data_IF_972129160119
#
_entry.id   IF_972129160119
#
_cell.length_a   1.000
_cell.length_b   1.000
_cell.length_c   1.000
_cell.angle_alpha   90.00
_cell.angle_beta   90.00
_cell.angle_gamma   90.00
#
_symmetry.space_group_name_H-M   'P 1'
#
loop_
_entity.id
_entity.type
_entity.pdbx_description
1 polymer ?
#
# COMPACT_ATOMS: atom_id res chain seq x y z
N UNK A 1 -4.49 8.30 -19.46
CA UNK A 1 -4.81 6.58 -19.81
C UNK A 1 -3.79 5.27 -19.47
N UNK A 2 -4.34 4.33 -18.89
CA UNK A 2 -3.11 3.26 -18.50
C UNK A 2 -3.80 2.10 -19.10
N UNK A 3 -2.28 1.65 -20.07
CA UNK A 3 -2.86 0.64 -20.52
C UNK A 3 -2.99 -0.43 -20.00
N UNK A 4 -3.49 -1.57 -20.88
CA UNK A 4 -3.70 -3.44 -19.79
C UNK A 4 -2.36 -3.64 -19.50
N UNK A 5 -0.76 -3.26 -20.48
CA UNK A 5 0.73 -3.58 -20.14
C UNK A 5 0.93 -2.93 -19.24
N UNK A 6 0.96 -1.77 -18.79
CA UNK A 6 1.24 -0.82 -17.73
C UNK A 6 0.50 -1.48 -16.54
N UNK A 7 -0.64 -2.07 -16.00
CA UNK A 7 -1.48 -2.47 -14.88
C UNK A 7 -0.84 -3.73 -14.86
N UNK A 8 -0.53 -4.68 -16.00
CA UNK A 8 0.06 -6.03 -16.10
C UNK A 8 1.50 -6.00 -15.22
N UNK A 9 2.63 -5.34 -16.14
CA UNK A 9 3.87 -5.05 -15.29
C UNK A 9 3.68 -4.42 -13.90
N UNK A 10 3.10 -3.83 -14.03
CA UNK A 10 2.50 -3.45 -12.36
C UNK A 10 2.63 -4.32 -11.02
N UNK A 11 1.48 -5.25 -11.58
CA UNK A 11 0.72 -6.46 -10.87
C UNK A 11 1.87 -7.54 -10.74
N UNK A 12 2.65 -8.02 -11.89
CA UNK A 12 4.10 -8.84 -11.94
C UNK A 12 5.07 -8.12 -11.07
N UNK A 13 5.52 -6.53 -10.85
CA UNK A 13 6.27 -5.80 -9.63
C UNK A 13 5.84 -6.42 -8.66
N UNK A 14 4.74 -6.09 -8.39
CA UNK A 14 4.26 -6.50 -7.12
C UNK A 14 4.50 -7.79 -6.28
N UNK A 15 3.85 -8.35 -6.85
CA UNK A 15 4.06 -10.31 -7.03
C UNK A 15 6.02 -10.42 -6.76
N UNK A 16 6.58 -9.35 -7.61
CA UNK A 16 7.85 -10.25 -7.69
C UNK A 16 8.54 -9.20 -6.14
N UNK A 17 8.85 -8.07 -5.50
CA UNK A 17 8.97 -7.49 -4.37
C UNK A 17 7.98 -8.07 -3.29
N UNK A 18 6.64 -9.19 -3.16
CA UNK A 18 6.20 -9.43 -2.08
C UNK A 18 6.72 -11.13 -1.99
N UNK A 19 7.42 -11.41 -3.22
CA UNK A 19 8.15 -12.67 -2.72
C UNK A 19 9.44 -12.46 -2.84
N UNK A 20 10.26 -11.92 -2.83
CA UNK A 20 11.30 -11.30 -2.50
C UNK A 20 11.80 -10.94 -1.41
N UNK A 21 10.58 -10.24 -0.70
CA UNK A 21 10.24 -9.85 0.53
C UNK A 21 10.52 -10.86 1.23
N UNK A 22 9.30 -12.11 1.28
CA UNK A 22 9.08 -13.05 1.88
C UNK A 22 10.10 -13.78 2.02
N UNK A 23 10.97 -14.41 0.91
CA UNK A 23 12.13 -15.13 0.68
C UNK A 23 13.07 -14.79 1.58
N UNK A 24 13.31 -12.95 1.58
CA UNK A 24 14.67 -12.68 2.60
C UNK A 24 14.12 -12.17 4.07
N UNK A 25 12.62 -12.79 3.91
CA UNK A 25 12.61 -12.88 5.60
C UNK A 25 11.77 -11.59 6.48
N UNK A 26 11.34 -10.86 5.61
CA UNK A 26 11.14 -9.09 5.59
C UNK A 26 10.01 -9.06 6.40
N UNK A 27 8.99 -9.83 5.97
CA UNK A 27 8.00 -10.20 7.38
C UNK A 27 7.55 -10.69 8.35
N UNK A 28 8.87 -11.14 8.72
CA UNK A 28 8.69 -12.06 9.94
C UNK A 28 7.91 -11.41 11.65
N UNK A 29 8.33 -10.02 11.70
CA UNK A 29 8.12 -9.16 12.32
C UNK A 29 7.19 -8.82 12.63
N UNK A 30 6.27 -8.82 11.21
CA UNK A 30 5.12 -8.43 10.94
C UNK A 30 3.88 -9.68 11.26
N UNK A 31 4.26 -10.63 10.53
CA UNK A 31 2.88 -12.03 10.61
C UNK A 31 2.93 -12.75 12.09
N UNK A 32 1.14 -12.67 12.59
CA UNK A 32 1.48 -12.96 13.44
C UNK A 32 0.83 -14.48 12.72
N UNK A 33 1.40 -15.73 13.36
CA UNK A 33 0.96 -17.02 13.04
C UNK A 33 0.09 -17.47 13.53
N UNK A 34 -1.35 -18.28 12.71
CA UNK A 34 -2.39 -18.81 13.11
C UNK A 34 -1.89 -20.25 12.78
N UNK A 35 -2.34 -21.20 13.64
CA UNK A 35 -2.05 -22.50 13.33
C UNK A 35 -0.96 -22.50 12.56
N UNK A 36 -0.91 -23.59 11.22
CA UNK A 36 0.34 -23.70 10.81
C UNK A 36 0.42 -22.28 9.26
N UNK A 37 -0.80 -21.16 9.29
CA UNK A 37 -0.22 -20.50 8.73
C UNK A 37 0.57 -19.26 9.31
N UNK A 38 1.77 -19.04 8.64
CA UNK A 38 2.85 -18.31 8.89
C UNK A 38 3.19 -17.45 7.62
N UNK A 39 2.86 -17.56 6.19
CA UNK A 39 3.11 -16.79 5.20
C UNK A 39 1.90 -16.13 4.09
N UNK A 40 1.85 -15.17 3.77
CA UNK A 40 0.90 -14.84 2.78
C UNK A 40 0.72 -16.24 1.36
N UNK A 41 -0.52 -16.45 1.08
CA UNK A 41 -0.50 -17.48 0.16
C UNK A 41 -0.91 -16.52 -1.03
N UNK A 42 -1.13 -15.63 -1.18
CA UNK A 42 -1.50 -14.93 -2.34
C UNK A 42 -0.53 -14.77 -3.20
N UNK A 43 0.74 -14.49 -2.89
CA UNK A 43 1.76 -14.30 -3.63
C UNK A 43 2.33 -15.39 -4.90
N UNK A 44 2.58 -15.03 -6.14
CA UNK A 44 2.74 -15.60 -7.68
C UNK A 44 3.91 -15.08 -8.29
N UNK A 45 5.31 -15.81 -7.68
CA UNK A 45 6.20 -15.31 -8.46
C UNK A 45 6.31 -15.84 -9.55
N UNK A 46 5.38 -16.63 -10.13
CA UNK A 46 5.46 -16.98 -11.46
C UNK A 46 4.92 -16.33 -12.53
N UNK A 47 3.96 -15.08 -12.04
CA UNK A 47 3.86 -14.55 -13.37
C UNK A 47 4.04 -13.88 -14.06
N UNK A 48 4.02 -13.53 -15.77
CA UNK A 48 4.87 -13.17 -16.08
C UNK A 48 3.50 -12.58 -17.32
N UNK A 49 4.09 -11.51 -18.41
CA UNK A 49 3.25 -10.92 -19.05
C UNK A 49 2.58 -11.91 -20.55
N UNK A 50 3.13 -12.81 -20.86
CA UNK A 50 2.17 -13.61 -21.57
C UNK A 50 1.07 -14.28 -20.62
N UNK A 51 1.19 -15.24 -19.23
CA UNK A 51 0.30 -15.77 -18.83
C UNK A 51 -0.97 -14.38 -18.32
N UNK A 52 -0.64 -13.68 -18.50
CA UNK A 52 -1.27 -12.20 -18.13
C UNK A 52 -2.60 -11.69 -19.34
N UNK A 53 -1.96 -12.12 -20.71
CA UNK A 53 -2.24 -11.81 -21.84
C UNK A 53 -3.41 -12.21 -21.93
N UNK A 54 -3.57 -13.36 -21.55
CA UNK A 54 -4.46 -14.59 -21.75
C UNK A 54 -6.02 -14.67 -20.84
N UNK A 55 -5.79 -14.04 -20.11
CA UNK A 55 -6.94 -13.26 -19.02
C UNK A 55 -7.85 -12.56 -19.26
N UNK A 56 -9.15 -13.57 -18.75
CA UNK A 56 -10.54 -12.79 -19.63
C UNK A 56 -10.50 -10.98 -18.55
N UNK A 57 -11.07 -10.21 -19.15
CA UNK A 57 -11.82 -8.89 -18.41
C UNK A 57 -12.64 -9.44 -17.69
N UNK A 58 -12.62 -8.41 -16.30
CA UNK A 58 -13.08 -8.61 -15.30
C UNK A 58 -14.46 -7.71 -15.09
N UNK A 59 -14.78 -6.63 -15.54
CA UNK A 59 -15.72 -5.62 -15.32
C UNK A 59 -16.83 -5.45 -17.20
N UNK A 60 -15.96 -5.41 -17.54
CA UNK A 60 -16.20 -4.44 -18.88
C UNK A 60 -15.51 -5.14 -20.08
N UNK A 61 -16.36 -5.67 -21.26
CA UNK A 61 -15.89 -6.14 -22.17
C UNK A 61 -15.06 -5.18 -22.88
N UNK A 62 -14.97 -4.13 -22.94
CA UNK A 62 -13.95 -3.03 -23.66
C UNK A 62 -13.08 -2.69 -22.93
N UNK A 63 -13.28 -2.95 -21.45
CA UNK A 63 -12.27 -2.85 -20.51
C UNK A 63 -10.59 -2.75 -20.66
N UNK A 64 -9.82 -2.47 -19.23
CA UNK A 64 -8.51 -3.13 -19.49
C UNK A 64 -8.18 -3.92 -18.10
N UNK A 65 -8.89 -3.88 -17.31
CA UNK A 65 -9.01 -4.57 -15.85
C UNK A 65 -9.09 -6.15 -16.16
N UNK A 66 -8.46 -7.00 -14.96
CA UNK A 66 -8.32 -8.00 -15.53
C UNK A 66 -8.10 -8.51 -13.66
N UNK A 67 -8.43 -10.09 -13.52
CA UNK A 67 -7.93 -10.86 -12.04
C UNK A 67 -6.99 -10.56 -11.48
N UNK A 68 -5.73 -11.04 -12.38
CA UNK A 68 -4.55 -9.93 -11.73
C UNK A 68 -4.17 -8.41 -12.07
N UNK A 69 -4.90 -7.66 -12.51
CA UNK A 69 -4.52 -6.42 -12.50
C UNK A 69 -5.08 -5.74 -10.74
N UNK A 70 -6.58 -6.74 -10.23
CA UNK A 70 -7.24 -6.22 -9.27
C UNK A 70 -6.77 -7.06 -8.12
N UNK A 71 -6.72 -6.44 -6.59
CA UNK A 71 -6.50 -7.14 -5.45
C UNK A 71 -7.58 -8.61 -5.35
N UNK A 72 -6.94 -9.48 -4.70
CA UNK A 72 -8.19 -10.61 -4.64
C UNK A 72 -8.78 -10.24 -2.99
N UNK A 73 -10.18 -10.75 -3.24
CA UNK A 73 -11.07 -11.19 -1.95
C UNK A 73 -10.26 -11.91 -1.10
N UNK A 74 -9.91 -11.25 -0.16
CA UNK A 74 -9.19 -11.82 1.08
C UNK A 74 -9.35 -11.94 2.49
N UNK A 75 -9.54 -12.56 3.60
CA UNK A 75 -9.49 -12.77 4.51
C UNK A 75 -8.26 -11.99 5.46
N UNK A 76 -8.72 -11.53 6.36
CA UNK A 76 -6.92 -11.09 7.44
C UNK A 76 -7.62 -10.14 8.33
N UNK A 77 -6.93 -9.90 9.11
CA UNK A 77 -6.92 -8.84 10.23
C UNK A 77 -5.22 -8.40 11.08
N UNK A 78 -5.31 -7.10 10.89
CA UNK A 78 -4.30 -6.02 11.50
C UNK A 78 -4.20 -5.53 12.14
N UNK A 79 -3.56 -5.40 13.33
CA UNK A 79 -3.39 -4.08 14.29
C UNK A 79 -2.16 -3.55 14.74
N UNK A 80 -2.16 -2.14 15.01
CA UNK A 80 -1.35 -1.01 14.96
C UNK A 80 -1.96 -0.80 16.56
N UNK A 81 -0.61 -0.58 17.47
CA UNK A 81 -0.60 -0.31 18.71
C UNK A 81 -0.23 1.44 18.36
N UNK A 82 -1.06 2.58 18.84
CA UNK A 82 -1.04 3.90 18.47
C UNK A 82 -0.87 4.20 20.22
N UNK A 83 -0.06 5.46 20.36
CA UNK A 83 -0.20 5.92 21.75
C UNK A 83 0.41 7.20 21.82
N UNK A 84 0.69 7.97 22.66
CA UNK A 84 1.47 9.27 23.05
C UNK A 84 2.76 8.57 22.98
N UNK A 85 3.61 9.29 23.04
CA UNK A 85 5.02 9.43 23.03
C UNK A 85 5.73 9.06 23.90
N UNK A 86 5.16 10.16 25.03
CA UNK A 86 5.28 9.71 26.82
C UNK A 86 5.02 8.24 27.48
N UNK A 87 4.42 8.14 27.01
CA UNK A 87 3.12 6.87 27.15
C UNK A 87 4.29 5.43 26.63
N UNK A 88 4.83 6.00 25.52
CA UNK A 88 5.73 4.54 24.95
C UNK A 88 6.97 4.88 25.77
N UNK A 89 7.17 5.68 25.82
CA UNK A 89 8.90 5.73 26.44
C UNK A 89 8.46 5.16 27.92
N UNK A 90 8.05 5.78 28.69
CA UNK A 90 7.91 5.24 30.18
C UNK A 90 7.45 3.37 30.30
N UNK A 91 6.95 3.03 29.03
CA UNK A 91 6.15 1.61 29.00
C UNK A 91 7.42 1.19 28.13
N UNK A 92 8.97 1.42 27.80
CA UNK A 92 9.49 0.95 27.33
C UNK A 92 9.08 -0.09 25.68
N UNK A 93 8.21 1.25 25.50
CA UNK A 93 7.49 0.31 23.93
C UNK A 93 8.95 0.38 22.54
N UNK A 94 8.91 0.17 21.61
CA UNK A 94 9.60 0.17 20.24
C UNK A 94 8.95 0.70 19.38
N UNK A 95 9.18 2.15 19.77
CA UNK A 95 8.49 2.97 18.50
C UNK A 95 8.75 2.63 17.14
N UNK A 96 8.12 2.52 16.67
CA UNK A 96 8.21 2.46 14.70
C UNK A 96 8.57 4.00 13.88
N UNK A 97 7.67 4.63 14.14
CA UNK A 97 7.44 6.17 14.16
C UNK A 97 6.68 6.94 14.47
N UNK A 98 6.50 8.04 14.16
CA UNK A 98 5.72 9.13 14.43
C UNK A 98 4.34 9.59 13.35
N UNK A 99 3.20 10.12 14.02
CA UNK A 99 2.52 9.98 12.92
C UNK A 99 2.33 11.29 13.33
N UNK A 100 2.79 12.17 11.93
CA UNK A 100 2.73 13.83 11.71
C UNK A 100 1.34 14.62 11.14
N UNK A 101 0.98 13.81 10.37
CA UNK A 101 -0.94 14.44 9.99
C UNK A 101 -1.36 13.29 9.56
N UNK A 102 -2.82 13.10 9.09
CA UNK A 102 -3.77 12.26 8.36
C UNK A 102 -4.74 12.98 8.04
N UNK A 103 -5.19 12.72 6.41
CA UNK A 103 -6.51 13.66 5.87
C UNK A 103 -7.66 12.62 5.86
N UNK A 104 -8.48 12.64 5.42
CA UNK A 104 -9.29 12.39 4.72
C UNK A 104 -10.18 13.28 3.35
N UNK A 105 -10.24 12.90 2.53
CA UNK A 105 -10.70 13.43 1.35
C UNK A 105 -11.87 13.27 0.44
N UNK A 106 -12.88 13.43 0.14
CA UNK A 106 -14.16 13.30 -0.70
C UNK A 106 -13.82 13.19 -2.08
N UNK A 107 -14.71 12.39 -3.12
CA UNK A 107 -13.98 12.54 -4.31
C UNK A 107 -15.20 12.00 -4.82
N UNK A 108 -15.38 12.24 -6.40
CA UNK A 108 -16.78 11.58 -6.88
C UNK A 108 -16.59 9.86 -6.92
N UNK A 109 -17.63 9.15 -6.45
CA UNK A 109 -18.01 7.82 -6.35
C UNK A 109 -17.43 6.90 -7.59
N UNK A 110 -17.98 7.43 -8.85
CA UNK A 110 -17.44 7.03 -10.04
C UNK A 110 -16.01 6.43 -10.23
N UNK A 111 -15.49 7.54 -9.64
CA UNK A 111 -13.72 7.73 -9.84
C UNK A 111 -13.11 7.81 -7.81
N UNK A 112 -13.75 6.45 -7.67
CA UNK A 112 -13.50 6.06 -5.76
C UNK A 112 -11.73 5.87 -6.06
N UNK A 113 -11.25 5.26 -6.90
CA UNK A 113 -9.75 5.10 -6.80
C UNK A 113 -9.07 6.04 -7.20
N UNK A 114 -9.41 7.38 -7.27
CA UNK A 114 -8.30 8.70 -7.22
C UNK A 114 -8.85 9.46 -5.92
N UNK A 115 -9.26 8.72 -4.84
CA UNK A 115 -9.26 9.16 -3.38
C UNK A 115 -7.85 9.29 -2.73
N UNK A 116 -7.07 8.25 -2.98
CA UNK A 116 -5.95 8.92 -2.64
C UNK A 116 -5.01 10.03 -2.84
N UNK A 117 -5.08 10.63 -4.02
CA UNK A 117 -4.85 11.87 -3.94
C UNK A 117 -4.98 13.18 -3.48
N UNK A 118 -6.34 13.07 -3.59
CA UNK A 118 -6.76 14.82 -2.77
C UNK A 118 -6.30 14.23 -1.56
N UNK A 119 -6.73 12.67 -0.44
CA UNK A 119 -6.17 12.67 0.75
C UNK A 119 -4.54 12.60 0.92
N UNK A 120 -3.30 12.56 -0.14
CA UNK A 120 -2.51 12.44 0.18
C UNK A 120 -1.93 14.08 0.04
N UNK A 121 -2.46 15.03 -0.81
CA UNK A 121 -2.12 16.10 -1.04
C UNK A 121 -2.33 17.26 -0.09
N UNK A 122 -3.84 16.58 0.93
CA UNK A 122 -3.87 17.29 1.85
C UNK A 122 -3.51 17.07 3.40
N UNK A 123 -2.92 16.14 3.23
CA UNK A 123 -1.81 15.00 4.48
C UNK A 123 -0.66 15.74 4.58
N UNK A 124 0.16 15.71 3.49
CA UNK A 124 1.33 16.64 2.74
C UNK A 124 1.51 18.02 3.23
N UNK A 125 0.10 18.53 3.16
CA UNK A 125 -0.08 20.23 3.35
C UNK A 125 0.12 20.25 4.91
N UNK A 126 -0.26 19.20 5.53
CA UNK A 126 -0.75 19.45 7.02
C UNK A 126 0.34 19.48 7.63
N UNK A 127 0.95 18.34 7.03
CA UNK A 127 2.61 18.03 7.47
C UNK A 127 4.04 19.36 6.93
N UNK A 128 3.08 19.83 6.28
CA UNK A 128 4.30 20.98 6.06
C UNK A 128 5.51 20.78 4.68
N UNK A 129 5.33 19.54 4.03
CA UNK A 129 5.91 19.10 3.60
C UNK A 129 5.46 18.32 1.66
N UNK A 130 6.46 18.12 0.84
CA UNK A 130 6.20 18.39 -0.52
C UNK A 130 6.13 16.67 -1.07
N UNK A 131 5.79 16.28 -2.01
CA UNK A 131 5.78 14.51 -2.46
C UNK A 131 7.48 14.66 -2.62
N UNK A 132 8.20 15.14 -2.79
CA UNK A 132 9.12 14.82 -2.86
C UNK A 132 10.38 14.34 -1.79
N UNK A 133 9.98 14.89 -0.97
CA UNK A 133 10.44 14.36 0.70
C UNK A 133 10.15 13.55 1.26
N UNK A 134 8.85 12.38 0.17
CA UNK A 134 8.66 11.10 0.94
C UNK A 134 9.61 10.43 0.41
N UNK A 135 9.88 9.60 1.30
CA UNK A 135 11.33 8.41 0.96
C UNK A 135 10.75 7.08 0.47
N UNK A 136 9.20 6.96 1.17
CA UNK A 136 8.22 5.58 1.30
C UNK A 136 6.99 5.81 0.83
N UNK A 137 5.89 5.04 0.30
CA UNK A 137 5.15 5.02 -0.18
C UNK A 137 4.50 3.58 0.21
N UNK A 138 3.35 3.58 1.07
CA UNK A 138 2.63 2.37 0.96
C UNK A 138 0.89 2.93 0.74
N UNK A 139 0.87 2.46 -0.72
CA UNK A 139 -0.07 2.60 -1.16
C UNK A 139 -0.87 1.82 -1.25
N UNK A 140 -2.41 1.41 -1.24
CA UNK A 140 -2.95 0.04 -1.37
C UNK A 140 -3.63 -0.15 -3.16
N UNK A 141 -3.27 -1.29 -3.27
CA UNK A 141 -3.22 -1.13 -4.50
C UNK A 141 -4.38 -2.08 -4.84
N UNK A 142 -5.91 -1.36 -4.56
CA UNK A 142 -6.80 -1.86 -4.31
C UNK A 142 -7.10 -2.47 -6.50
N UNK A 143 -6.41 -1.55 -7.48
CA UNK A 143 -6.21 -1.99 -8.47
C UNK A 143 -5.12 -0.80 -9.51
N UNK A 144 -4.62 -2.14 -9.90
CA UNK A 144 -3.21 -1.65 -11.06
C UNK A 144 -3.47 -0.46 -11.72
N UNK A 145 -4.19 0.10 -11.96
CA UNK A 145 -4.69 1.15 -12.96
C UNK A 145 -5.17 2.35 -11.92
N UNK A 146 -5.66 1.75 -10.81
CA UNK A 146 -6.03 2.77 -9.72
C UNK A 146 -4.82 3.31 -8.94
N UNK A 147 -3.70 2.59 -8.95
CA UNK A 147 -2.65 2.89 -8.40
C UNK A 147 -1.68 3.73 -9.08
N UNK A 148 -1.25 3.22 -10.43
CA UNK A 148 -0.64 3.93 -11.64
C UNK A 148 -1.33 5.25 -11.88
N UNK A 149 -2.27 5.78 -11.25
CA UNK A 149 -3.09 6.65 -11.65
C UNK A 149 -2.83 7.90 -10.65
N UNK A 150 -3.11 7.60 -9.12
CA UNK A 150 -2.62 7.71 -7.83
C UNK A 150 -1.17 8.21 -8.25
N UNK A 151 -0.03 7.92 -8.74
CA UNK A 151 1.05 7.18 -8.64
C UNK A 151 1.50 8.60 -9.30
N UNK A 152 0.89 8.65 -10.62
CA UNK A 152 1.42 9.71 -11.37
C UNK A 152 0.85 10.81 -11.67
N UNK A 153 -0.29 10.85 -10.89
CA UNK A 153 -0.63 12.39 -10.33
C UNK A 153 -0.02 13.15 -8.94
N UNK A 154 0.36 12.13 -8.44
CA UNK A 154 0.84 12.57 -7.00
C UNK A 154 2.61 12.88 -7.52
N UNK A 155 2.84 12.50 -8.49
CA UNK A 155 4.77 12.66 -9.12
C UNK A 155 5.72 11.78 -8.57
N UNK A 156 5.08 10.91 -7.62
CA UNK A 156 5.72 9.82 -6.69
C UNK A 156 6.80 8.74 -7.55
N UNK A 157 7.59 8.56 -7.63
CA UNK A 157 8.64 7.86 -8.25
C UNK A 157 8.12 6.14 -7.50
N UNK A 158 8.00 5.88 -8.73
CA UNK A 158 7.52 3.81 -8.32
C UNK A 158 8.44 3.26 -7.44
N UNK A 159 9.68 3.57 -7.55
CA UNK A 159 11.03 2.43 -6.96
C UNK A 159 10.65 3.08 -5.11
N UNK A 160 9.79 4.30 -4.84
CA UNK A 160 9.54 4.44 -3.39
C UNK A 160 7.88 3.37 -3.26
N UNK A 161 7.38 2.92 -4.08
CA UNK A 161 6.16 2.44 -3.79
C UNK A 161 6.32 0.97 -3.15
N UNK A 162 5.61 0.64 -2.35
CA UNK A 162 5.20 -1.06 -1.94
C UNK A 162 6.51 -1.80 -2.41
N UNK A 163 7.50 -1.10 -1.28
CA UNK A 163 9.08 -1.66 -1.81
C UNK A 163 8.84 -3.36 -1.68
N UNK A 164 8.52 -3.90 -0.37
CA UNK A 164 7.34 -5.31 -0.22
C UNK A 164 6.47 -6.00 -1.06
N UNK A 165 5.91 -5.07 -1.92
CA UNK A 165 4.44 -5.77 -3.07
C UNK A 165 4.08 -4.93 -1.93
N UNK A 166 2.09 -5.19 -2.64
CA UNK A 166 1.55 -4.62 -2.41
C UNK A 166 0.19 -5.29 -2.53
N UNK A 167 -1.46 -5.18 -2.40
CA UNK A 167 -2.56 -5.82 -2.48
C UNK A 167 -2.51 -6.55 -3.17
N UNK A 168 -1.77 -6.23 -4.67
CA UNK A 168 -1.96 -6.96 -5.86
C UNK A 168 -1.48 -8.80 -5.53
N UNK A 169 -0.33 -8.76 -5.10
CA UNK A 169 0.47 -9.96 -4.49
C UNK A 169 -0.38 -10.19 -2.93
N UNK A 170 0.15 -9.32 -2.00
CA UNK A 170 -0.54 -9.81 -0.55
C UNK A 170 -2.21 -10.01 0.02
N UNK A 171 -3.01 -9.25 -0.87
CA UNK A 171 -4.80 -9.17 -0.35
C UNK A 171 -4.78 -7.81 -0.10
N UNK A 172 -5.99 -7.44 0.05
CA UNK A 172 -6.71 -6.14 0.42
C UNK A 172 -7.99 -6.92 1.56
N UNK A 173 -7.53 -7.03 2.41
CA UNK A 173 -8.68 -7.42 3.50
C UNK A 173 -9.40 -5.82 4.02
N UNK A 174 -10.43 -6.03 3.53
CA UNK A 174 -10.86 -4.64 3.70
C UNK A 174 -10.86 -3.36 5.40
N UNK A 175 -11.30 -4.37 6.14
CA UNK A 175 -10.91 -3.87 7.13
C UNK A 175 -9.66 -3.78 7.94
N UNK A 176 -8.75 -4.39 7.44
CA UNK A 176 -7.52 -5.17 7.80
C UNK A 176 -6.33 -3.69 7.24
N UNK A 177 -6.51 -3.16 6.39
CA UNK A 177 -5.58 -2.64 5.00
C UNK A 177 -5.02 -1.56 5.58
N UNK A 178 -5.92 -0.62 6.27
CA UNK A 178 -5.26 0.45 6.85
C UNK A 178 -4.19 0.28 7.93
N UNK A 179 -4.57 -0.55 8.79
CA UNK A 179 -3.27 -1.08 9.83
C UNK A 179 -2.42 -1.80 9.45
N UNK A 180 -2.28 -2.46 8.20
CA UNK A 180 -1.26 -2.90 7.48
C UNK A 180 -0.40 -2.12 7.01
N UNK A 181 -1.17 -1.20 6.12
CA UNK A 181 0.14 -0.20 5.18
C UNK A 181 0.27 0.69 6.01
N UNK A 182 -0.08 0.70 7.18
CA UNK A 182 0.38 2.38 7.80
C UNK A 182 1.36 1.34 9.21
N UNK A 183 1.52 0.49 9.26
CA UNK A 183 2.07 -0.33 10.35
C UNK A 183 3.33 -0.71 9.64
N UNK A 184 2.90 -1.08 8.08
CA UNK A 184 4.14 -0.75 7.05
C UNK A 184 5.01 -0.23 7.41
N UNK A 185 4.40 1.18 6.65
CA UNK A 185 5.33 2.21 6.49
C UNK A 185 5.70 2.69 7.41
N UNK A 186 6.06 2.48 8.73
CA UNK A 186 6.68 2.85 9.74
C UNK A 186 7.68 1.96 9.81
N UNK A 187 7.18 0.59 9.68
CA UNK A 187 8.77 -0.66 9.55
C UNK A 187 9.74 -0.22 8.52
N UNK A 188 9.34 0.17 7.61
CA UNK A 188 9.75 0.59 6.13
C UNK A 188 10.74 1.71 6.27
N UNK A 189 10.84 2.94 7.55
CA UNK A 189 11.04 3.70 7.85
C UNK A 189 12.59 3.56 8.87
N UNK A 190 12.12 2.41 9.50
CA UNK A 190 13.09 1.77 10.50
C UNK A 190 14.07 0.97 9.82
N UNK A 191 13.71 -0.04 8.82
CA UNK A 191 14.41 -1.23 8.34
C UNK A 191 15.40 -0.17 6.92
N UNK A 192 14.97 0.60 5.82
CA UNK A 192 15.45 0.98 5.24
C UNK A 192 16.25 2.68 5.33
N UNK A 193 16.17 2.65 7.05
CA UNK A 193 16.91 3.84 7.31
C UNK A 193 16.47 5.48 7.05
N UNK A 194 14.81 4.97 6.51
CA UNK A 194 14.40 6.88 6.14
C UNK A 194 13.54 7.54 6.57
N UNK A 195 13.52 8.86 6.49
CA UNK A 195 13.15 10.04 7.11
C UNK A 195 11.17 9.63 6.83
N UNK A 196 10.70 10.26 6.25
CA UNK A 196 9.56 9.71 5.55
C UNK A 196 8.50 9.22 5.04
N UNK A 197 7.61 8.45 5.72
CA UNK A 197 6.82 7.90 5.00
C UNK A 197 5.26 8.18 4.09
N UNK A 198 4.39 7.89 3.62
CA UNK A 198 3.16 8.39 3.23
C UNK A 198 2.84 7.23 3.14
N UNK A 199 1.56 6.36 3.61
CA UNK A 199 0.72 5.32 3.78
C UNK A 199 -0.64 6.07 3.24
N UNK A 200 -1.64 5.43 2.27
CA UNK A 200 -2.54 5.94 1.82
C UNK A 200 -3.77 4.91 1.28
N UNK A 201 -4.72 4.80 1.11
CA UNK A 201 -5.97 4.03 -0.06
C UNK A 201 -6.93 4.81 -0.08
N UNK A 202 -7.72 4.44 -0.91
CA UNK A 202 -8.90 4.58 -1.45
C UNK A 202 -10.13 4.08 -0.42
N UNK A 203 -11.06 4.57 -0.26
CA UNK A 203 -12.45 4.15 0.46
C UNK A 203 -13.62 3.36 -0.66
N UNK A 204 -14.25 2.76 -0.31
CA UNK A 204 -15.67 2.90 -0.86
C UNK A 204 -16.43 4.13 -0.54
N UNK A 205 -17.28 4.44 -2.03
CA UNK A 205 -18.01 5.25 -1.63
C UNK A 205 -17.74 6.62 -2.26
N UNK A 206 -16.18 6.68 -2.57
CA UNK A 206 -15.63 8.06 -3.24
C UNK A 206 -15.07 8.75 -1.91
N UNK A 207 -14.14 8.18 -1.45
CA UNK A 207 -13.11 8.74 -0.34
C UNK A 207 -11.73 7.91 -0.24
N UNK A 208 -11.19 8.72 -0.06
CA UNK A 208 -9.23 8.37 0.31
C UNK A 208 -9.03 8.85 1.61
N UNK A 209 -8.11 8.02 1.95
CA UNK A 209 -7.43 8.43 3.34
C UNK A 209 -5.87 8.79 3.05
N UNK A 210 -4.88 9.63 4.29
CA UNK A 210 -3.80 9.29 3.98
C UNK A 210 -2.76 9.91 5.63
N UNK A 211 -1.75 9.20 5.73
CA UNK A 211 -1.23 9.27 7.02
C UNK A 211 0.46 9.84 6.20
N UNK A 212 0.63 10.78 7.37
CA UNK A 212 1.92 10.96 6.76
C UNK A 212 2.74 10.60 7.63
N UNK A 213 3.90 10.00 8.39
CA UNK A 213 4.75 8.88 8.86
C UNK A 213 6.18 9.40 9.28
N UNK A 214 6.91 10.10 10.39
CA UNK A 214 8.01 10.29 10.39
C UNK A 214 8.49 9.06 11.28
N UNK A 215 10.22 9.15 10.82
CA UNK A 215 11.19 8.06 12.07
C UNK A 215 11.61 8.92 12.91
N UNK A 216 11.45 8.20 14.17
CA UNK A 216 11.90 8.75 15.50
C UNK A 216 13.06 8.20 15.54
N UNK A 217 14.50 7.97 14.92
CA UNK A 217 15.89 7.68 15.07
C UNK A 217 16.28 9.11 15.62
#
# INVERSE_FOLDING_TARGET
NISRSEQQEFAISSHQKAHEAQTKGNFKNEIVSIGDCDTDGNIRPGSTMEKLDGLKLAFDENGTVTAATSSPLTDGAAATLICEESYAKENNLNILGRIVSTAVQGCDPDYMGLGPIGASRKALERANLSADKIDIVELNEAFASQSLACIKDLGIDKDKVNLDGGALALGHPLGATGARITGKAAELLKRENKKYALSTQCIGLGMGIATVIESVN
#
